data_IF_103054225294
#
_entry.id   IF_103054225294
#
_cell.length_a   1.000
_cell.length_b   1.000
_cell.length_c   1.000
_cell.angle_alpha   90.00
_cell.angle_beta   90.00
_cell.angle_gamma   90.00
#
_symmetry.space_group_name_H-M   'P 1'
#
loop_
_entity.id
_entity.type
_entity.pdbx_description
1 polymer ?
#
# COMPACT_ATOMS: atom_id res chain seq x y z
N UNK A 1 22.34 -28.89 -15.40
CA UNK A 1 21.91 -28.49 -16.44
C UNK A 1 20.87 -27.53 -15.30
N UNK A 2 21.25 -26.22 -14.44
CA UNK A 2 20.90 -25.32 -13.63
C UNK A 2 19.94 -24.38 -14.63
N UNK A 3 18.22 -24.57 -14.27
CA UNK A 3 17.83 -23.86 -15.28
C UNK A 3 17.89 -22.53 -13.89
N UNK A 4 18.09 -21.00 -13.97
CA UNK A 4 17.86 -20.00 -13.58
C UNK A 4 15.93 -19.39 -13.72
N UNK A 5 15.09 -20.33 -13.28
CA UNK A 5 13.99 -20.07 -12.65
C UNK A 5 14.03 -19.01 -11.70
N UNK A 6 14.47 -18.16 -11.27
CA UNK A 6 14.57 -17.29 -10.11
C UNK A 6 13.82 -15.93 -10.91
N UNK A 7 14.30 -16.25 -12.41
CA UNK A 7 14.01 -15.06 -12.86
C UNK A 7 11.89 -15.17 -13.62
N UNK A 8 11.56 -15.95 -13.53
CA UNK A 8 10.44 -16.01 -13.73
C UNK A 8 9.22 -16.57 -12.39
N UNK A 9 9.76 -17.30 -11.77
CA UNK A 9 9.18 -17.45 -10.44
C UNK A 9 9.07 -16.26 -9.03
N UNK A 10 10.11 -15.52 -9.17
CA UNK A 10 9.97 -14.73 -8.34
C UNK A 10 9.40 -12.92 -9.09
N UNK A 11 9.36 -12.92 -10.90
CA UNK A 11 8.60 -12.01 -11.25
C UNK A 11 7.06 -12.54 -11.44
N UNK A 12 6.70 -13.48 -10.69
CA UNK A 12 5.54 -13.86 -10.74
C UNK A 12 4.44 -13.37 -9.52
N UNK A 13 5.39 -12.82 -8.69
CA UNK A 13 5.12 -11.56 -7.35
C UNK A 13 5.83 -10.65 -7.44
N UNK A 14 6.56 -9.94 -8.53
CA UNK A 14 6.97 -8.78 -8.35
C UNK A 14 6.12 -7.47 -8.80
N UNK A 15 6.30 -6.60 -8.18
CA UNK A 15 5.71 -5.02 -8.29
C UNK A 15 6.40 -4.44 -9.02
N UNK A 16 7.73 -4.64 -9.85
CA UNK A 16 8.86 -4.11 -10.37
C UNK A 16 8.01 -3.67 -11.76
N UNK A 17 7.96 -1.82 -12.05
CA UNK A 17 7.27 -1.19 -13.15
C UNK A 17 7.94 -2.04 -14.06
N UNK A 18 9.15 -2.45 -14.31
CA UNK A 18 9.86 -2.81 -15.66
C UNK A 18 9.73 -4.13 -16.21
N UNK A 19 9.51 -4.98 -15.42
CA UNK A 19 9.75 -6.10 -15.46
C UNK A 19 8.80 -7.43 -14.77
N UNK A 20 8.35 -6.27 -13.87
CA UNK A 20 7.56 -7.76 -12.90
C UNK A 20 6.42 -8.05 -13.66
N UNK A 21 5.92 -9.40 -13.56
CA UNK A 21 3.95 -10.12 -13.24
C UNK A 21 3.50 -10.28 -11.93
N UNK A 22 2.61 -9.55 -11.46
CA UNK A 22 1.58 -9.85 -10.27
C UNK A 22 0.73 -10.97 -10.52
N UNK A 23 1.18 -11.93 -10.29
CA UNK A 23 -0.03 -13.76 -10.18
C UNK A 23 0.54 -13.70 -9.04
N UNK A 24 -0.38 -13.40 -7.89
CA UNK A 24 0.16 -15.00 -6.51
C UNK A 24 -0.59 -15.46 -6.58
N UNK A 25 -1.57 -15.73 -6.87
CA UNK A 25 -1.99 -17.80 -7.13
C UNK A 25 -1.10 -18.33 -7.94
N UNK A 26 -0.70 -17.78 -9.17
CA UNK A 26 0.11 -18.46 -10.08
C UNK A 26 1.70 -18.90 -9.31
N UNK A 27 2.28 -17.71 -8.56
CA UNK A 27 3.35 -17.88 -7.40
C UNK A 27 3.19 -18.72 -6.56
N UNK A 28 2.54 -18.86 -5.65
CA UNK A 28 1.91 -19.75 -4.74
C UNK A 28 1.83 -20.98 -5.16
N UNK A 29 0.95 -21.26 -6.23
CA UNK A 29 1.06 -22.47 -7.32
C UNK A 29 2.18 -23.50 -7.31
N UNK A 30 3.41 -22.57 -8.15
CA UNK A 30 4.86 -22.99 -8.38
C UNK A 30 5.47 -23.11 -7.14
N UNK A 31 5.51 -22.74 -6.00
CA UNK A 31 6.12 -22.69 -4.84
C UNK A 31 6.38 -23.96 -4.10
N UNK A 32 4.67 -24.09 -4.39
CA UNK A 32 3.98 -25.32 -3.75
C UNK A 32 4.69 -26.34 -5.03
N UNK A 33 4.05 -26.27 -6.20
CA UNK A 33 4.98 -27.64 -6.81
C UNK A 33 6.07 -27.82 -6.49
N UNK A 34 7.25 -26.94 -6.57
CA UNK A 34 8.61 -26.96 -6.18
C UNK A 34 8.92 -27.59 -4.65
N UNK A 35 7.84 -27.19 -3.71
CA UNK A 35 8.43 -27.81 -2.50
C UNK A 35 7.93 -29.37 -2.59
N UNK A 36 7.12 -29.54 -3.40
CA UNK A 36 6.37 -31.05 -3.45
C UNK A 36 7.48 -32.02 -4.60
N UNK A 37 8.27 -31.46 -5.50
CA UNK A 37 8.77 -31.98 -6.56
C UNK A 37 10.03 -32.02 -6.40
N UNK A 38 10.60 -30.60 -5.91
CA UNK A 38 11.73 -30.22 -5.94
C UNK A 38 12.36 -29.43 -4.40
N UNK A 39 12.50 -29.63 -3.43
CA UNK A 39 11.95 -29.00 -2.34
C UNK A 39 13.68 -28.36 -2.17
N UNK A 40 15.04 -28.89 -2.48
CA UNK A 40 16.20 -28.70 -2.47
C UNK A 40 16.38 -27.65 -3.51
N UNK A 41 15.72 -27.06 -4.63
CA UNK A 41 15.59 -26.40 -5.53
C UNK A 41 14.59 -25.07 -4.83
N UNK A 42 13.77 -25.02 -3.79
CA UNK A 42 13.12 -24.21 -3.17
C UNK A 42 13.97 -23.60 -2.27
N UNK A 43 14.71 -24.39 -1.49
CA UNK A 43 15.55 -24.01 -0.70
C UNK A 43 16.70 -23.23 -0.89
N UNK A 44 17.67 -23.31 -2.31
CA UNK A 44 18.39 -22.53 -2.65
C UNK A 44 18.17 -21.44 -3.51
N UNK A 45 16.70 -20.94 -3.67
CA UNK A 45 16.28 -19.70 -3.65
C UNK A 45 15.38 -18.94 -2.60
N UNK A 46 15.89 -19.58 -1.59
CA UNK A 46 15.14 -18.86 -0.44
C UNK A 46 16.17 -17.48 0.29
N UNK A 47 17.12 -17.23 -0.27
CA UNK A 47 18.50 -16.09 -0.22
C UNK A 47 17.79 -14.97 -1.05
N UNK A 48 17.82 -15.25 -2.56
CA UNK A 48 17.41 -14.67 -3.19
C UNK A 48 15.58 -13.53 -2.90
N UNK A 49 15.25 -13.92 -2.13
CA UNK A 49 14.20 -13.02 -1.35
C UNK A 49 14.42 -11.68 -0.73
N UNK A 50 16.17 -12.54 0.11
CA UNK A 50 16.52 -11.24 0.73
C UNK A 50 17.65 -9.90 0.14
N UNK A 51 17.95 -10.52 -1.19
CA UNK A 51 18.88 -9.74 -2.03
C UNK A 51 17.91 -8.44 -2.49
N UNK A 52 17.20 -7.64 -2.10
CA UNK A 52 16.00 -7.15 -2.89
C UNK A 52 15.10 -5.83 -2.55
N UNK A 53 15.45 -5.28 -3.16
CA UNK A 53 14.75 -4.10 -2.03
C UNK A 53 13.44 -3.49 -2.75
N UNK A 54 12.61 -4.84 -2.72
CA UNK A 54 10.62 -4.72 -2.84
C UNK A 54 10.61 -5.08 -1.79
N UNK A 55 9.78 -4.18 -0.89
CA UNK A 55 8.77 -4.57 -0.68
C UNK A 55 8.06 -5.57 0.12
N UNK A 56 7.78 -6.63 -1.04
CA UNK A 56 6.87 -7.99 -0.48
C UNK A 56 7.67 -9.15 -0.81
N UNK A 57 8.93 -9.62 -0.74
CA UNK A 57 9.53 -10.48 -0.79
C UNK A 57 10.29 -11.28 0.32
N UNK A 58 10.28 -10.86 1.71
CA UNK A 58 10.58 -11.43 2.93
C UNK A 58 9.07 -12.08 3.82
N UNK A 59 8.15 -11.19 3.04
CA UNK A 59 6.59 -11.63 3.39
C UNK A 59 6.64 -12.89 3.06
N UNK A 60 6.61 -13.23 1.54
CA UNK A 60 6.08 -13.79 1.28
C UNK A 60 7.03 -15.33 1.34
N UNK A 61 7.90 -15.22 1.83
CA UNK A 61 8.34 -16.40 2.51
C UNK A 61 7.16 -17.13 3.65
N UNK A 62 6.90 -16.46 4.65
CA UNK A 62 6.33 -16.37 5.57
C UNK A 62 4.72 -16.98 4.92
N UNK A 63 3.97 -16.23 4.10
CA UNK A 63 2.87 -16.64 3.65
C UNK A 63 3.09 -17.67 2.80
N UNK A 64 4.46 -18.30 2.05
CA UNK A 64 4.61 -20.13 1.53
C UNK A 64 4.05 -20.42 2.66
N UNK A 65 5.52 -20.58 3.75
CA UNK A 65 5.06 -21.74 5.54
C UNK A 65 3.62 -21.66 5.67
N UNK A 66 2.96 -20.99 5.29
CA UNK A 66 1.15 -20.49 6.33
C UNK A 66 0.77 -21.24 5.23
N UNK A 67 0.75 -20.71 3.90
CA UNK A 67 -0.12 -22.03 2.94
C UNK A 67 0.22 -23.14 3.00
N UNK A 68 1.60 -23.64 2.93
CA UNK A 68 1.41 -24.80 3.00
C UNK A 68 1.26 -25.79 4.34
N UNK A 69 0.90 -25.32 5.41
CA UNK A 69 0.41 -25.34 6.56
C UNK A 69 -1.33 -25.94 6.23
N UNK A 70 -1.75 -24.75 5.51
CA UNK A 70 -3.10 -24.58 5.00
C UNK A 70 -3.49 -25.94 4.25
N UNK A 71 -2.96 -26.47 3.30
CA UNK A 71 -2.85 -27.49 1.85
C UNK A 71 -3.11 -29.03 2.78
N UNK A 72 -2.26 -29.34 4.11
CA UNK A 72 -2.49 -30.58 4.04
C UNK A 72 -3.17 -31.00 5.63
N UNK A 73 -4.14 -29.96 6.00
CA UNK A 73 -5.26 -30.55 7.20
C UNK A 73 -5.17 -29.48 7.81
N UNK A 74 -5.50 -30.05 9.19
CA UNK A 74 -5.55 -29.50 10.76
C UNK A 74 -4.52 -29.50 11.37
N UNK A 75 -3.06 -29.87 10.79
CA UNK A 75 -2.28 -29.76 11.53
C UNK A 75 -1.05 -28.35 11.81
N UNK A 76 -1.25 -28.18 13.10
CA UNK A 76 -0.34 -27.22 13.80
C UNK A 76 0.94 -27.25 13.24
N UNK A 77 1.75 -25.88 13.05
CA UNK A 77 3.05 -26.07 12.89
C UNK A 77 4.16 -26.87 13.68
N UNK A 78 3.68 -27.03 15.17
CA UNK A 78 4.38 -27.71 15.62
C UNK A 78 4.44 -29.37 15.42
N UNK A 79 3.38 -29.75 14.70
CA UNK A 79 3.31 -31.13 14.49
C UNK A 79 3.48 -31.27 12.82
N UNK A 80 3.84 -30.37 12.31
CA UNK A 80 4.67 -30.36 10.52
C UNK A 80 5.65 -30.07 11.00
N UNK A 81 6.65 -29.81 11.66
CA UNK A 81 7.95 -29.30 11.94
C UNK A 81 8.09 -31.03 12.38
N UNK A 82 7.38 -31.73 12.97
CA UNK A 82 8.11 -32.98 13.64
C UNK A 82 8.13 -34.06 12.83
N UNK A 83 6.52 -33.52 11.58
CA UNK A 83 6.19 -34.81 10.75
C UNK A 83 6.76 -34.65 9.52
N UNK A 84 7.04 -33.15 9.06
CA UNK A 84 7.57 -33.16 7.42
C UNK A 84 8.68 -32.81 7.77
N UNK A 85 9.91 -33.85 7.28
CA UNK A 85 11.06 -33.07 7.21
C UNK A 85 11.63 -31.60 5.88
N UNK A 86 10.42 -31.89 4.89
CA UNK A 86 10.86 -30.92 3.91
C UNK A 86 10.11 -29.78 4.41
N UNK A 87 9.09 -29.43 4.80
CA UNK A 87 8.70 -28.54 5.55
C UNK A 87 9.17 -28.08 6.68
N UNK A 88 10.09 -29.01 7.19
CA UNK A 88 11.13 -28.26 8.59
C UNK A 88 12.29 -27.64 8.11
N UNK A 89 12.73 -28.26 6.75
CA UNK A 89 14.13 -27.85 6.37
C UNK A 89 13.71 -26.06 5.92
N UNK A 90 12.65 -26.34 5.32
CA UNK A 90 12.54 -24.75 4.06
C UNK A 90 11.90 -23.77 5.37
N UNK A 91 11.23 -24.40 6.58
CA UNK A 91 10.99 -23.34 7.50
C UNK A 91 12.33 -22.83 8.49
N UNK A 92 13.21 -23.90 8.89
CA UNK A 92 14.24 -23.73 9.50
C UNK A 92 15.51 -22.37 8.56
N UNK A 93 15.15 -22.73 7.38
CA UNK A 93 16.10 -22.35 6.28
C UNK A 93 15.51 -20.36 6.44
N UNK A 94 14.04 -20.84 6.29
CA UNK A 94 13.78 -18.85 6.39
C UNK A 94 13.97 -18.07 8.05
N UNK A 95 13.77 -18.97 8.60
CA UNK A 95 13.72 -18.81 10.07
C UNK A 95 15.32 -17.97 10.23
N UNK A 96 16.48 -18.60 9.92
CA UNK A 96 17.46 -18.94 9.46
C UNK A 96 17.85 -17.17 9.11
N UNK A 97 17.14 -16.78 7.51
CA UNK A 97 17.63 -15.93 7.08
C UNK A 97 16.73 -14.61 7.74
N UNK A 98 15.67 -14.78 8.26
CA UNK A 98 15.14 -13.75 8.64
C UNK A 98 16.40 -13.47 10.06
N UNK A 99 16.30 -14.26 10.82
CA UNK A 99 17.27 -14.11 12.13
C UNK A 99 18.60 -13.12 11.74
N UNK A 100 19.47 -13.86 11.13
CA UNK A 100 20.78 -13.28 10.01
C UNK A 100 20.69 -11.98 9.89
N UNK A 101 19.72 -11.39 8.78
CA UNK A 101 19.21 -9.98 8.51
C UNK A 101 18.49 -8.96 9.82
N UNK A 102 18.01 -9.66 10.83
CA UNK A 102 17.65 -8.56 11.92
C UNK A 102 18.76 -8.69 12.80
N UNK A 103 19.58 -9.48 13.00
CA UNK A 103 20.87 -9.21 13.79
C UNK A 103 21.70 -8.17 13.05
N UNK A 104 22.11 -8.48 11.31
CA UNK A 104 22.59 -7.38 10.82
C UNK A 104 21.77 -6.00 10.67
N UNK A 105 20.12 -5.65 11.11
CA UNK A 105 20.06 -4.35 11.22
C UNK A 105 20.20 -3.73 12.54
N UNK A 106 20.07 -4.66 13.67
CA UNK A 106 20.53 -4.73 14.89
C UNK A 106 21.48 -3.78 15.22
N UNK A 107 22.79 -5.02 14.41
CA UNK A 107 24.27 -4.26 14.61
C UNK A 107 24.49 -2.99 13.92
N UNK A 108 23.55 -2.97 12.89
CA UNK A 108 23.50 -1.25 11.95
C UNK A 108 23.48 -0.16 12.88
N UNK A 109 22.21 -0.71 13.55
CA UNK A 109 21.57 0.70 14.09
C UNK A 109 22.09 0.70 15.34
N UNK A 110 22.93 -0.17 16.36
CA UNK A 110 24.10 -0.39 17.26
C UNK A 110 25.10 0.69 16.94
N UNK A 111 25.73 -0.05 15.86
CA UNK A 111 27.15 0.87 15.32
C UNK A 111 26.74 2.19 14.44
N UNK A 112 25.69 2.81 13.93
CA UNK A 112 25.48 4.37 14.32
C UNK A 112 24.97 4.46 14.97
N UNK A 113 24.56 4.21 16.32
CA UNK A 113 24.35 4.95 17.49
C UNK A 113 22.59 5.12 17.49
N UNK A 114 22.02 5.32 18.36
CA UNK A 114 20.80 5.67 18.17
C UNK A 114 20.98 7.46 18.25
N UNK A 115 21.75 7.97 17.19
CA UNK A 115 21.81 8.91 16.45
C UNK A 115 20.57 9.29 15.41
N UNK A 116 19.22 8.45 15.36
CA UNK A 116 17.97 8.93 15.79
C UNK A 116 17.69 9.98 17.14
N UNK A 117 18.90 10.42 17.39
CA UNK A 117 18.33 12.28 17.97
C UNK A 117 18.25 13.51 16.69
N UNK A 118 17.67 12.98 16.07
CA UNK A 118 16.80 14.71 15.92
C UNK A 118 17.85 15.80 15.03
N UNK A 119 18.56 15.63 14.60
CA UNK A 119 19.57 16.62 13.96
C UNK A 119 19.52 16.51 12.26
N UNK A 120 18.26 16.65 11.90
CA UNK A 120 18.21 17.43 10.32
C UNK A 120 19.29 18.10 10.48
N UNK A 121 20.34 18.15 9.43
CA UNK A 121 21.14 18.89 8.85
C UNK A 121 20.46 19.11 7.65
N UNK A 122 20.00 19.96 6.92
CA UNK A 122 19.63 19.97 5.75
C UNK A 122 21.15 19.65 4.32
N UNK A 123 20.49 19.25 3.64
CA UNK A 123 22.04 18.98 2.69
C UNK A 123 22.44 20.39 2.41
N UNK A 124 23.79 20.61 2.97
CA UNK A 124 24.62 21.73 2.38
C UNK A 124 25.00 21.63 0.73
N UNK A 125 25.28 22.66 -0.50
CA UNK A 125 24.50 22.61 -1.54
C UNK A 125 25.75 21.96 -2.53
N UNK A 126 27.12 21.01 -1.45
CA UNK A 126 28.35 21.66 -2.21
C UNK A 126 29.12 19.59 -2.12
N UNK A 127 28.23 18.67 -1.77
CA UNK A 127 28.86 17.62 -1.33
C UNK A 127 27.98 16.88 -2.74
N UNK A 128 28.60 16.17 -3.58
CA UNK A 128 28.26 15.38 -4.49
C UNK A 128 29.44 13.75 -3.96
N UNK A 129 29.29 13.57 -2.46
CA UNK A 129 29.27 12.82 -2.27
C UNK A 129 27.71 11.74 -1.77
N UNK A 130 27.44 11.19 -2.46
CA UNK A 130 26.42 10.12 -2.57
C UNK A 130 27.01 9.30 -0.42
N UNK A 131 26.76 10.00 -0.13
CA UNK A 131 26.95 9.58 1.32
C UNK A 131 25.87 9.90 2.59
N UNK A 132 24.67 10.15 2.02
CA UNK A 132 23.80 10.11 2.97
C UNK A 132 23.48 8.26 3.29
N UNK A 133 24.35 7.95 4.50
CA UNK A 133 24.46 6.71 4.65
C UNK A 133 22.74 5.88 5.01
N UNK A 134 22.17 5.63 4.11
CA UNK A 134 20.96 5.37 4.11
C UNK A 134 21.04 3.94 4.58
N UNK A 135 20.25 4.16 6.22
CA UNK A 135 20.42 3.04 7.37
C UNK A 135 19.26 1.93 6.31
N UNK A 136 19.81 1.31 5.51
CA UNK A 136 18.49 0.05 5.09
C UNK A 136 18.64 -0.99 6.11
N UNK A 137 17.96 -0.64 7.56
CA UNK A 137 17.30 -1.98 7.69
C UNK A 137 16.49 -2.83 6.85
N UNK A 138 16.74 -3.92 6.95
CA UNK A 138 16.07 -4.95 6.02
C UNK A 138 14.50 -4.88 6.33
N UNK A 139 13.88 -5.68 5.49
CA UNK A 139 12.34 -6.10 5.44
C UNK A 139 12.43 -7.01 6.78
N UNK A 140 13.32 -7.69 7.64
CA UNK A 140 12.96 -8.24 8.58
C UNK A 140 11.88 -8.35 9.69
N UNK A 141 12.86 -6.88 10.02
CA UNK A 141 11.83 -6.24 10.90
C UNK A 141 10.32 -5.62 10.60
N UNK A 142 10.45 -5.80 9.37
CA UNK A 142 8.76 -5.53 9.25
C UNK A 142 7.77 -6.90 9.34
N UNK A 143 8.16 -8.02 8.83
CA UNK A 143 7.86 -9.55 9.28
C UNK A 143 7.78 -9.57 10.62
N UNK A 144 8.70 -8.96 11.71
CA UNK A 144 7.68 -8.70 12.90
C UNK A 144 7.10 -7.92 13.48
N UNK A 145 6.71 -6.79 12.48
CA UNK A 145 6.27 -5.73 13.31
C UNK A 145 4.64 -5.91 13.11
N UNK A 146 3.54 -5.87 14.67
CA UNK A 146 2.52 -6.35 14.05
C UNK A 146 1.35 -5.31 13.27
N UNK A 147 1.17 -5.59 11.93
CA UNK A 147 0.59 -4.86 11.24
C UNK A 147 -1.14 -4.38 11.25
N UNK A 148 -1.33 -6.20 10.95
CA UNK A 148 -2.89 -6.33 11.64
C UNK A 148 -3.60 -7.26 11.72
N UNK A 149 -4.82 -7.94 12.02
CA UNK A 149 -5.16 -9.17 12.59
C UNK A 149 -4.85 -10.55 12.12
N UNK A 150 -4.37 -10.42 10.61
CA UNK A 150 -4.93 -11.79 9.76
C UNK A 150 -3.47 -12.07 9.77
N UNK A 151 -2.33 -10.96 9.39
CA UNK A 151 -0.78 -11.45 9.52
C UNK A 151 -0.53 -11.81 11.25
N UNK A 152 -1.15 -11.08 11.80
CA UNK A 152 -0.98 -11.76 13.11
C UNK A 152 -1.20 -13.25 13.55
N UNK A 153 -2.17 -13.91 12.94
CA UNK A 153 -2.91 -14.92 12.59
C UNK A 153 -1.69 -15.97 11.91
N UNK A 154 -1.01 -15.33 11.10
CA UNK A 154 0.10 -15.78 10.13
C UNK A 154 1.12 -16.03 10.79
N UNK A 155 1.37 -15.41 11.64
CA UNK A 155 2.84 -14.98 12.49
C UNK A 155 2.96 -16.47 13.25
N UNK A 156 1.44 -16.00 14.25
CA UNK A 156 1.15 -17.41 15.38
C UNK A 156 1.28 -18.45 14.42
N UNK A 157 0.35 -18.86 13.80
CA UNK A 157 0.04 -20.21 12.75
C UNK A 157 1.59 -21.01 12.61
N UNK A 158 2.88 -20.06 11.79
CA UNK A 158 3.82 -20.78 11.59
C UNK A 158 4.51 -20.30 12.35
N UNK A 159 4.51 -20.59 13.77
CA UNK A 159 5.60 -20.11 15.23
C UNK A 159 6.47 -19.39 14.71
N UNK A 160 6.60 -18.05 14.04
CA UNK A 160 7.52 -16.95 13.98
C UNK A 160 8.41 -16.63 14.73
N UNK A 161 7.50 -15.94 15.98
CA UNK A 161 8.33 -15.61 17.31
C UNK A 161 9.08 -17.06 18.10
N UNK A 162 8.35 -17.70 18.02
CA UNK A 162 9.21 -18.93 18.80
C UNK A 162 10.08 -19.78 18.30
N UNK A 163 10.21 -19.46 17.29
CA UNK A 163 11.68 -19.69 16.18
C UNK A 163 12.75 -18.94 16.23
N UNK A 164 11.91 -17.71 15.94
CA UNK A 164 13.27 -16.68 16.10
C UNK A 164 13.69 -16.06 17.12
N UNK A 165 12.80 -16.73 17.95
CA UNK A 165 13.58 -16.75 19.86
C UNK A 165 14.30 -17.52 20.07
N UNK A 166 14.38 -18.67 19.29
CA UNK A 166 15.30 -19.82 19.68
C UNK A 166 16.53 -19.37 19.16
N UNK A 167 16.65 -18.56 18.30
CA UNK A 167 17.53 -18.16 17.18
C UNK A 167 18.66 -16.88 17.59
N UNK A 168 17.90 -16.00 18.16
CA UNK A 168 18.05 -14.65 18.39
C UNK A 168 18.66 -14.60 19.76
N UNK A 169 18.08 -15.09 20.59
CA UNK A 169 18.12 -15.03 22.24
C UNK A 169 18.98 -16.73 22.55
N UNK A 170 19.73 -16.44 23.78
CA UNK A 170 20.34 -17.29 24.60
C UNK A 170 19.48 -18.54 24.94
N UNK A 171 19.33 -20.04 25.06
CA UNK A 171 18.86 -20.96 25.47
C UNK A 171 18.48 -20.33 26.98
N UNK A 172 19.07 -20.16 27.73
CA UNK A 172 18.75 -19.98 29.66
C UNK A 172 18.03 -18.55 29.77
N UNK A 173 17.69 -17.92 28.40
CA UNK A 173 17.21 -16.52 28.69
C UNK A 173 15.53 -16.62 28.88
N UNK A 174 14.68 -15.51 29.19
CA UNK A 174 13.31 -15.49 29.01
C UNK A 174 13.06 -15.09 27.85
N UNK A 175 12.18 -15.83 27.17
CA UNK A 175 12.32 -15.68 25.93
C UNK A 175 11.58 -14.34 25.49
N UNK A 176 10.01 -14.45 26.46
CA UNK A 176 8.96 -13.36 26.57
C UNK A 176 9.67 -12.04 26.85
N UNK A 177 10.65 -12.09 27.91
CA UNK A 177 10.92 -10.59 28.34
C UNK A 177 12.67 -10.29 27.15
N UNK A 178 13.34 -10.95 26.57
CA UNK A 178 13.62 -10.67 25.21
C UNK A 178 13.13 -10.26 24.54
N UNK A 179 11.72 -11.15 23.65
CA UNK A 179 11.24 -10.64 23.15
C UNK A 179 10.42 -9.14 23.01
N UNK A 180 10.00 -8.84 24.36
CA UNK A 180 9.59 -6.98 24.30
C UNK A 180 10.61 -6.25 24.60
N UNK A 181 11.90 -6.56 25.19
CA UNK A 181 12.91 -5.70 24.89
C UNK A 181 13.11 -5.51 23.68
N UNK A 182 13.68 -6.51 22.32
CA UNK A 182 13.96 -6.44 21.13
C UNK A 182 12.68 -5.22 20.39
N UNK A 183 11.31 -6.30 20.58
CA UNK A 183 10.11 -5.22 20.12
C UNK A 183 10.37 -3.27 20.69
N UNK A 184 10.86 -3.57 22.04
CA UNK A 184 11.09 -2.03 22.53
C UNK A 184 11.70 -1.09 21.91
N UNK A 185 13.10 -1.92 22.08
CA UNK A 185 14.26 -0.89 22.00
C UNK A 185 14.61 -0.82 20.44
N UNK A 186 14.16 -2.12 19.86
CA UNK A 186 14.50 -2.08 18.05
C UNK A 186 13.32 -2.03 17.03
N UNK A 187 12.48 -3.19 17.20
CA UNK A 187 11.39 -3.32 15.99
C UNK A 187 10.75 -2.11 16.61
N UNK A 188 9.84 -1.27 17.19
CA UNK A 188 8.80 0.05 17.31
C UNK A 188 9.75 1.71 16.45
N UNK A 189 11.28 1.79 17.10
CA UNK A 189 12.27 2.46 17.17
C UNK A 189 12.14 2.49 15.43
N UNK A 190 12.64 1.66 14.91
CA UNK A 190 13.32 0.98 13.29
C UNK A 190 11.37 1.24 12.45
N UNK A 191 10.77 0.76 12.79
CA UNK A 191 9.56 0.89 12.49
C UNK A 191 9.05 1.98 11.94
N UNK A 192 8.56 3.06 13.04
CA UNK A 192 8.49 4.69 13.06
C UNK A 192 9.66 4.86 12.19
N UNK A 193 10.77 4.96 12.16
CA UNK A 193 11.71 5.41 11.11
C UNK A 193 11.58 4.78 9.88
N UNK A 194 11.01 3.95 9.72
CA UNK A 194 10.73 3.60 8.22
C UNK A 194 9.47 4.57 7.54
N UNK A 195 8.22 4.38 8.96
CA UNK A 195 7.53 5.60 8.16
C UNK A 195 8.31 6.94 8.33
N UNK A 196 8.65 7.36 9.07
CA UNK A 196 9.22 8.63 8.98
C UNK A 196 10.19 8.92 7.57
N UNK A 197 10.76 8.38 7.21
CA UNK A 197 11.58 8.11 6.03
C UNK A 197 11.08 8.68 4.51
N UNK A 198 10.07 7.32 4.66
CA UNK A 198 8.96 7.83 3.12
C UNK A 198 8.45 8.58 3.93
N UNK A 199 8.22 9.75 5.10
CA UNK A 199 7.27 10.65 4.81
C UNK A 199 7.89 11.67 4.94
N UNK A 200 9.42 11.75 5.10
CA UNK A 200 10.12 13.52 5.38
C UNK A 200 11.06 13.41 4.11
N UNK A 201 11.49 12.34 3.35
CA UNK A 201 11.87 12.75 2.32
C UNK A 201 11.27 13.01 1.10
N UNK A 202 9.97 12.43 0.98
CA UNK A 202 9.20 13.09 -0.16
C UNK A 202 8.62 14.11 -0.43
N UNK A 203 8.19 14.70 1.27
CA UNK A 203 7.69 16.18 1.57
C UNK A 203 8.73 17.01 1.49
N UNK A 204 9.93 17.27 1.93
CA UNK A 204 10.82 18.00 1.57
C UNK A 204 11.33 18.39 0.27
N UNK A 205 10.82 17.42 -0.94
CA UNK A 205 11.23 17.81 -1.97
C UNK A 205 9.78 18.62 -2.90
N UNK A 206 8.41 18.41 -2.26
CA UNK A 206 7.64 18.61 -3.03
C UNK A 206 7.17 19.99 -2.21
N UNK A 207 7.30 20.52 -0.94
CA UNK A 207 7.30 21.96 -0.70
C UNK A 207 8.22 22.38 -1.38
N UNK A 208 9.28 22.48 -1.75
CA UNK A 208 10.36 23.31 -1.95
C UNK A 208 9.65 23.39 -3.60
N UNK A 209 9.23 22.36 -4.17
CA UNK A 209 9.02 22.57 -5.39
C UNK A 209 7.93 23.45 -5.30
N UNK A 210 6.96 23.53 -4.34
CA UNK A 210 5.63 24.66 -4.07
C UNK A 210 6.22 26.03 -3.76
N UNK A 211 7.25 26.38 -3.01
CA UNK A 211 7.73 27.35 -2.95
C UNK A 211 7.87 28.01 -4.05
N UNK A 212 8.86 27.09 -5.17
CA UNK A 212 8.98 27.96 -6.30
C UNK A 212 7.76 28.37 -7.22
N UNK A 213 6.64 27.17 -7.27
CA UNK A 213 5.48 27.64 -7.73
C UNK A 213 5.12 28.73 -7.07
N UNK A 214 4.96 28.98 -5.93
CA UNK A 214 4.38 30.10 -4.75
C UNK A 214 5.05 31.39 -5.48
N UNK A 215 6.42 31.61 -5.69
CA UNK A 215 7.33 32.73 -6.29
C UNK A 215 6.80 33.14 -7.72
N UNK A 216 7.21 32.22 -8.74
CA UNK A 216 6.79 32.50 -9.84
C UNK A 216 5.57 32.43 -10.50
N UNK A 217 4.30 31.80 -9.64
CA UNK A 217 3.49 31.81 -10.35
C UNK A 217 2.86 30.95 -11.14
N UNK A 218 1.77 30.58 -12.17
CA UNK A 218 1.27 30.04 -12.70
C UNK A 218 1.77 29.30 -14.19
N UNK A 219 3.52 30.36 -14.58
CA UNK A 219 3.96 30.25 -15.56
C UNK A 219 5.00 29.22 -15.14
N UNK A 220 5.47 29.06 -14.04
CA UNK A 220 6.52 27.79 -13.85
C UNK A 220 5.25 26.19 -13.78
N UNK A 221 4.43 26.44 -13.43
CA UNK A 221 3.37 25.20 -13.45
C UNK A 221 3.73 24.30 -14.69
N UNK A 222 3.76 22.97 -13.73
CA UNK A 222 4.46 21.95 -14.96
C UNK A 222 2.46 20.90 -14.41
N UNK A 223 1.52 20.60 -14.84
CA UNK A 223 0.72 19.99 -14.56
C UNK A 223 1.00 18.58 -14.37
N UNK A 224 2.34 17.77 -14.90
CA UNK A 224 2.16 16.59 -14.30
C UNK A 224 3.46 16.93 -13.08
N UNK A 225 3.88 17.74 -12.98
CA UNK A 225 5.02 17.33 -11.37
C UNK A 225 5.04 16.91 -10.05
N UNK A 226 3.62 16.71 -9.87
CA UNK A 226 2.76 16.28 -8.66
C UNK A 226 2.04 15.52 -8.92
N UNK A 227 1.59 14.44 -8.06
CA UNK A 227 0.68 13.38 -7.86
C UNK A 227 -0.34 13.91 -7.04
N UNK A 228 -1.66 13.55 -7.37
CA UNK A 228 -2.47 14.39 -6.42
C UNK A 228 -2.73 14.05 -4.93
N UNK A 229 -2.07 13.34 -4.17
CA UNK A 229 -1.71 13.17 -2.98
C UNK A 229 -0.31 13.76 -3.17
N UNK A 230 0.39 14.26 -3.41
CA UNK A 230 1.32 15.10 -3.42
C UNK A 230 1.03 16.29 -3.16
N UNK A 231 -0.13 17.07 -3.95
CA UNK A 231 -0.53 18.05 -3.84
C UNK A 231 -1.52 18.11 -2.63
N UNK A 232 -2.43 17.29 -2.49
CA UNK A 232 -3.90 17.72 -1.55
C UNK A 232 -2.70 17.48 0.52
N UNK A 233 -1.91 17.26 0.06
CA UNK A 233 -0.95 17.14 1.95
C UNK A 233 -0.65 18.39 2.02
N UNK A 234 -0.53 19.70 1.04
CA UNK A 234 0.00 21.01 1.35
C UNK A 234 -1.03 21.59 1.41
N UNK A 235 -2.26 21.04 0.99
CA UNK A 235 -3.61 22.35 1.00
C UNK A 235 -3.90 23.00 2.08
N UNK A 236 -3.50 22.66 3.34
CA UNK A 236 -3.48 23.38 4.58
C UNK A 236 -1.99 24.10 5.17
N UNK A 237 -1.39 23.80 4.48
CA UNK A 237 0.00 24.16 4.58
C UNK A 237 -0.24 26.16 4.70
N UNK A 238 0.19 26.50 5.95
CA UNK A 238 0.39 27.98 5.63
C UNK A 238 0.82 28.46 4.95
N UNK A 239 2.33 28.00 4.48
CA UNK A 239 3.38 28.56 3.52
C UNK A 239 3.07 28.62 1.90
N UNK A 240 2.84 27.06 1.39
CA UNK A 240 3.19 27.03 0.35
C UNK A 240 1.19 26.19 -0.22
N UNK A 241 -0.03 26.52 0.70
CA UNK A 241 -0.93 26.20 0.26
C UNK A 241 -1.77 26.66 -1.13
N UNK A 242 -1.64 27.69 -1.07
CA UNK A 242 -1.83 28.61 -2.35
C UNK A 242 -1.17 27.82 -3.46
N UNK A 243 0.20 27.60 -3.50
CA UNK A 243 0.81 26.97 -4.70
C UNK A 243 0.24 25.67 -4.92
N UNK A 244 -0.15 24.88 -3.99
CA UNK A 244 -1.04 23.76 -3.89
C UNK A 244 -2.54 23.51 -4.75
N UNK A 245 -2.96 24.74 -3.84
CA UNK A 245 -4.07 24.88 -5.15
C UNK A 245 -3.88 25.33 -6.36
N UNK A 246 -3.14 25.61 -6.84
CA UNK A 246 -2.63 26.04 -8.48
C UNK A 246 -2.06 25.00 -8.71
N UNK A 247 -1.27 24.75 -8.67
CA UNK A 247 -0.78 23.05 -9.09
C UNK A 247 -1.44 22.53 -9.00
N UNK A 248 -2.94 21.87 -8.48
CA UNK A 248 -4.26 21.00 -8.57
C UNK A 248 -5.05 21.46 -9.83
N UNK A 249 -5.10 22.82 -9.62
CA UNK A 249 -6.10 23.49 -11.12
C UNK A 249 -5.37 22.93 -12.22
N UNK A 250 -3.99 23.29 -12.49
CA UNK A 250 -3.54 23.10 -13.63
C UNK A 250 -3.31 21.67 -13.94
N UNK A 251 -3.26 20.65 -12.85
CA UNK A 251 -3.08 19.60 -13.20
C UNK A 251 -4.71 18.84 -13.81
N UNK A 252 -5.51 19.42 -12.76
CA UNK A 252 -7.10 19.22 -14.00
C UNK A 252 -7.31 19.45 -14.77
N UNK A 253 -7.00 20.87 -14.95
CA UNK A 253 -6.88 21.20 -16.53
C UNK A 253 -6.23 20.70 -17.69
N UNK A 254 -5.12 20.26 -17.32
CA UNK A 254 -4.35 19.51 -18.24
C UNK A 254 -5.16 17.80 -18.34
N UNK A 255 -5.62 17.40 -17.85
CA UNK A 255 -6.27 15.97 -17.49
C UNK A 255 -7.21 16.32 -18.28
N UNK A 256 -8.53 17.04 -18.07
CA UNK A 256 -8.98 17.48 -19.00
C UNK A 256 -9.26 18.08 -20.53
N UNK A 257 -8.22 18.22 -20.88
CA UNK A 257 -8.12 18.90 -22.16
C UNK A 257 -7.35 17.75 -22.76
N UNK A 258 -6.40 17.08 -22.38
CA UNK A 258 -6.47 15.71 -22.88
C UNK A 258 -6.94 14.41 -23.06
N UNK A 259 -8.63 14.96 -22.13
CA UNK A 259 -9.39 14.23 -22.19
C UNK A 259 -10.24 14.33 -23.61
N UNK A 260 -10.32 15.91 -23.91
CA UNK A 260 -11.73 16.18 -24.79
C UNK A 260 -10.78 16.22 -26.50
N UNK A 261 -8.94 16.29 -26.50
CA UNK A 261 -8.42 16.36 -27.68
C UNK A 261 -8.35 14.69 -28.47
N UNK A 262 -9.31 13.82 -27.37
CA UNK A 262 -9.01 12.44 -27.95
C UNK A 262 -7.60 11.58 -28.19
N UNK A 263 -6.31 11.63 -27.75
CA UNK A 263 -5.14 10.99 -27.52
C UNK A 263 -5.14 9.80 -27.28
N UNK A 264 -4.85 8.95 -27.67
CA UNK A 264 -4.37 7.48 -26.95
C UNK A 264 -4.48 7.76 -25.27
N UNK A 265 -5.41 6.67 -24.87
CA UNK A 265 -5.63 7.20 -23.33
C UNK A 265 -6.38 8.01 -22.68
N UNK A 266 -6.94 9.06 -23.51
CA UNK A 266 -7.57 10.10 -22.81
C UNK A 266 -9.22 10.25 -22.38
N UNK A 267 -9.72 9.42 -23.04
CA UNK A 267 -11.21 9.35 -22.97
C UNK A 267 -11.64 8.45 -21.50
N UNK A 268 -10.81 8.83 -20.38
CA UNK A 268 -11.36 7.89 -18.95
C UNK A 268 -12.30 8.18 -18.53
N UNK A 269 -12.15 9.24 -18.36
CA UNK A 269 -13.48 9.67 -17.34
C UNK A 269 -14.79 9.90 -17.32
N UNK A 270 -15.61 9.91 -18.34
CA UNK A 270 -16.98 10.51 -18.91
C UNK A 270 -17.65 9.16 -18.42
N UNK A 271 -18.77 9.86 -17.52
CA UNK A 271 -19.93 8.67 -16.91
C UNK A 271 -19.05 8.14 -15.70
N UNK A 272 -17.98 8.53 -14.65
CA UNK A 272 -17.19 7.80 -13.90
C UNK A 272 -17.77 8.11 -12.97
N UNK A 273 -17.93 7.44 -11.90
CA UNK A 273 -17.82 7.74 -9.88
C UNK A 273 -17.27 6.74 -9.49
N UNK A 274 -16.72 7.63 -8.07
CA UNK A 274 -15.59 7.40 -7.33
C UNK A 274 -16.41 7.06 -6.23
N UNK A 275 -16.02 5.99 -5.65
CA UNK A 275 -16.31 5.53 -4.45
C UNK A 275 -15.15 5.78 -2.88
N UNK A 276 -15.44 6.54 -1.82
CA UNK A 276 -14.09 6.28 -1.13
C UNK A 276 -14.72 5.79 0.21
N UNK A 277 -13.87 4.60 0.25
CA UNK A 277 -14.04 3.55 1.29
C UNK A 277 -12.80 4.31 2.67
N UNK A 278 -12.79 5.72 3.05
CA UNK A 278 -12.18 6.45 4.50
C UNK A 278 -12.25 5.43 5.28
N UNK A 279 -11.28 4.61 6.13
CA UNK A 279 -11.58 4.43 7.08
C UNK A 279 -10.19 5.16 8.25
N UNK A 280 -10.75 5.48 9.25
CA UNK A 280 -10.05 5.73 10.89
C UNK A 280 -8.67 4.82 10.94
N UNK A 281 -8.86 3.64 10.22
CA UNK A 281 -7.60 2.86 10.44
C UNK A 281 -6.37 3.43 9.44
N UNK A 282 -6.87 3.43 8.30
CA UNK A 282 -5.81 4.65 7.27
C UNK A 282 -5.16 4.99 7.62
N UNK A 283 -3.63 4.89 7.35
CA UNK A 283 -2.39 6.09 8.21
C UNK A 283 -3.26 7.05 6.97
N UNK A 284 -2.58 8.58 7.40
CA UNK A 284 -2.82 10.06 6.97
C UNK A 284 -2.65 9.80 5.29
N UNK A 285 -1.95 9.10 4.76
CA UNK A 285 -1.26 9.17 3.46
C UNK A 285 -1.86 8.47 2.54
N UNK A 286 -2.75 7.41 3.08
CA UNK A 286 -3.51 6.55 2.64
C UNK A 286 -5.09 7.02 2.28
N UNK A 287 -5.05 7.66 3.72
CA UNK A 287 -6.45 9.20 3.35
C UNK A 287 -6.32 10.01 2.76
N UNK A 288 -5.03 10.65 2.43
CA UNK A 288 -4.54 12.00 1.40
C UNK A 288 -5.03 11.27 -0.26
N UNK A 289 -4.08 10.19 0.18
CA UNK A 289 -4.46 9.41 -1.51
C UNK A 289 -5.56 9.28 -2.02
N UNK A 290 -6.65 8.19 -1.39
CA UNK A 290 -7.92 7.94 -1.36
C UNK A 290 -8.95 9.30 -1.66
N UNK A 291 -9.01 10.29 -0.72
CA UNK A 291 -9.38 11.34 -1.05
C UNK A 291 -9.12 12.29 -2.03
N UNK A 292 -7.67 12.58 -2.50
CA UNK A 292 -7.54 13.27 -3.91
C UNK A 292 -7.70 12.43 -4.98
N UNK A 293 -7.80 11.51 -5.13
CA UNK A 293 -8.31 10.64 -6.41
C UNK A 293 -9.71 10.55 -6.62
N UNK A 294 -10.48 10.43 -5.22
CA UNK A 294 -12.12 10.94 -5.52
C UNK A 294 -12.40 12.22 -5.83
N UNK A 295 -11.55 13.02 -5.14
CA UNK A 295 -12.02 14.30 -5.98
C UNK A 295 -11.82 14.74 -7.43
N UNK A 296 -10.69 13.74 -7.62
CA UNK A 296 -9.89 14.09 -8.99
C UNK A 296 -11.09 13.64 -9.84
N UNK A 297 -11.52 12.67 -10.06
CA UNK A 297 -12.21 11.45 -10.59
C UNK A 297 -13.60 12.37 -10.53
N UNK A 298 -14.26 12.74 -9.19
CA UNK A 298 -15.37 13.98 -9.44
C UNK A 298 -15.98 15.20 -10.42
N UNK A 299 -14.10 15.95 -9.95
CA UNK A 299 -13.93 16.75 -11.05
C UNK A 299 -13.91 16.58 -12.15
N UNK A 300 -13.05 15.57 -13.08
CA UNK A 300 -13.29 14.99 -14.59
C UNK A 300 -14.26 14.64 -14.79
N UNK A 301 -15.34 14.31 -14.40
CA UNK A 301 -16.30 13.65 -14.72
C UNK A 301 -17.45 14.66 -15.37
N UNK A 302 -17.67 15.03 -16.56
CA UNK A 302 -18.38 15.85 -17.21
C UNK A 302 -19.86 15.57 -17.09
N UNK A 303 -20.52 14.76 -16.79
CA UNK A 303 -22.32 14.06 -16.51
C UNK A 303 -22.22 15.26 -15.87
N UNK A 304 -23.58 15.99 -15.62
CA UNK A 304 -23.92 16.92 -14.54
C UNK A 304 -25.02 16.51 -13.36
N UNK A 305 -25.21 15.28 -13.58
CA UNK A 305 -25.86 14.21 -12.66
C UNK A 305 -24.65 13.36 -11.36
N UNK A 306 -23.63 13.69 -11.66
CA UNK A 306 -22.96 12.71 -11.03
C UNK A 306 -21.45 13.92 -11.08
N UNK A 307 -20.78 15.24 -11.74
CA UNK A 307 -20.35 15.74 -11.48
C UNK A 307 -20.05 16.35 -10.10
N UNK A 308 -19.07 16.51 -9.22
CA UNK A 308 -18.71 16.67 -7.92
C UNK A 308 -19.38 15.65 -6.79
N UNK A 309 -19.70 14.80 -7.29
CA UNK A 309 -20.05 13.76 -6.20
C UNK A 309 -19.08 12.67 -6.47
N UNK A 310 -19.20 11.93 -5.18
CA UNK A 310 -18.14 11.14 -4.35
C UNK A 310 -19.59 10.36 -3.77
N UNK A 311 -19.50 8.77 -3.87
CA UNK A 311 -19.73 7.90 -2.82
C UNK A 311 -18.92 7.78 -1.50
N UNK A 312 -19.32 7.70 -0.55
CA UNK A 312 -18.83 7.37 0.46
C UNK A 312 -19.56 6.02 1.39
N UNK A 313 -18.62 5.72 2.29
CA UNK A 313 -19.64 4.30 3.24
C UNK A 313 -20.03 4.87 4.69
N UNK A 314 -21.29 5.22 4.45
CA UNK A 314 -22.13 6.20 5.57
C UNK A 314 -21.22 5.58 7.23
N UNK A 315 -20.98 6.24 8.44
CA UNK A 315 -20.92 6.13 9.55
C UNK A 315 -22.30 5.79 10.50
N UNK A 316 -22.88 4.74 10.57
CA UNK A 316 -24.53 4.48 11.42
C UNK A 316 -25.41 4.58 10.83
N UNK A 317 -26.26 4.17 10.71
CA UNK A 317 -26.75 2.38 11.50
C UNK A 317 -26.75 1.73 10.65
N UNK A 318 -27.57 1.92 9.26
CA UNK A 318 -27.98 1.25 8.37
C UNK A 318 -27.09 0.40 7.32
N UNK A 319 -25.69 1.11 7.43
CA UNK A 319 -24.36 0.52 6.43
C UNK A 319 -24.67 0.94 4.69
N UNK A 320 -25.71 1.52 4.76
CA UNK A 320 -25.44 2.05 2.84
C UNK A 320 -24.52 3.12 2.64
N UNK A 321 -24.74 2.83 1.47
CA UNK A 321 -23.80 3.81 1.01
C UNK A 321 -24.47 5.13 0.91
N UNK A 322 -23.29 6.07 0.54
CA UNK A 322 -24.28 7.75 0.91
C UNK A 322 -23.60 8.50 -0.47
N UNK A 323 -24.35 8.86 -1.13
CA UNK A 323 -23.77 9.89 -2.64
C UNK A 323 -23.38 11.27 -2.00
N UNK A 324 -22.76 11.91 -1.73
CA UNK A 324 -22.76 12.70 -1.29
C UNK A 324 -21.72 13.88 -2.55
N UNK A 325 -22.62 15.20 -2.48
CA UNK A 325 -22.01 16.35 -3.18
C UNK A 325 -21.28 17.09 -2.82
N UNK A 326 -19.77 17.13 -3.25
CA UNK A 326 -18.44 17.99 -2.67
C UNK A 326 -18.59 19.46 -2.36
N UNK A 327 -18.71 19.71 -1.26
CA UNK A 327 -18.74 21.20 -0.77
C UNK A 327 -17.60 21.99 -1.03
N UNK A 328 -17.45 23.50 -1.55
CA UNK A 328 -16.02 24.48 -1.30
C UNK A 328 -15.80 24.58 -3.11
N UNK A 329 -15.03 25.82 -3.23
CA UNK A 329 -15.07 26.22 -4.79
C UNK A 329 -13.34 25.70 -4.62
N UNK A 330 -12.89 25.39 -3.63
CA UNK A 330 -10.99 25.06 -3.69
C UNK A 330 -10.89 23.66 -3.17
N UNK A 331 -9.80 23.20 -3.52
CA UNK A 331 -9.33 21.78 -2.81
C UNK A 331 -9.12 21.31 -1.30
N UNK A 332 -8.79 22.10 -0.88
CA UNK A 332 -8.62 22.47 0.78
C UNK A 332 -10.38 22.43 1.52
N UNK A 333 -10.85 23.02 0.74
CA UNK A 333 -12.56 22.89 1.05
C UNK A 333 -13.36 21.89 0.82
N UNK A 334 -12.62 20.76 -0.31
CA UNK A 334 -13.62 19.27 -0.77
C UNK A 334 -12.93 18.54 0.15
N UNK A 335 -11.42 18.54 0.26
CA UNK A 335 -10.71 18.06 1.38
C UNK A 335 -11.96 18.13 2.70
N UNK A 336 -11.62 19.01 3.25
CA UNK A 336 -12.16 19.00 4.30
C UNK A 336 -13.85 18.98 4.76
N UNK A 337 -14.31 19.01 3.51
CA UNK A 337 -15.56 18.10 3.43
C UNK A 337 -15.56 17.13 3.20
N UNK A 338 -14.50 16.40 2.51
CA UNK A 338 -14.37 14.77 2.90
C UNK A 338 -13.83 14.09 4.31
N UNK A 339 -12.98 14.69 5.03
CA UNK A 339 -12.45 14.06 6.27
C UNK A 339 -13.85 14.48 7.14
N UNK A 340 -14.77 15.47 7.07
CA UNK A 340 -15.74 15.33 8.04
C UNK A 340 -16.99 14.42 7.72
N UNK A 341 -16.79 13.88 6.22
CA UNK A 341 -17.95 13.27 6.12
C UNK A 341 -18.08 11.84 5.41
N UNK A 342 -16.79 11.49 4.84
CA UNK A 342 -16.76 10.39 3.95
C UNK A 342 -15.71 9.14 5.03
N UNK A 343 -15.41 9.58 6.27
CA UNK A 343 -14.43 9.06 7.01
C UNK A 343 -15.85 8.13 7.71
N UNK A 344 -15.50 6.85 7.72
CA UNK A 344 -15.69 5.68 8.73
C UNK A 344 -15.08 4.94 10.02
N UNK A 345 -15.55 4.94 10.76
CA UNK A 345 -15.11 4.24 12.11
C UNK A 345 -14.93 3.35 12.05
N UNK A 346 -15.32 2.49 11.39
CA UNK A 346 -15.06 0.98 11.05
C UNK A 346 -14.77 0.35 9.94
N UNK A 347 -14.20 -0.57 10.17
CA UNK A 347 -13.35 -1.56 8.87
C UNK A 347 -13.56 -2.25 8.17
N UNK A 348 -14.94 -1.58 7.25
CA UNK A 348 -15.71 -2.96 7.00
C UNK A 348 -15.10 -2.66 5.32
N UNK A 349 -15.67 -3.61 4.03
CA UNK A 349 -15.30 -3.40 3.13
C UNK A 349 -16.41 -3.25 2.34
N UNK A 350 -16.30 -2.88 0.95
CA UNK A 350 -17.23 -1.78 0.35
C UNK A 350 -18.31 -3.10 -0.48
N UNK A 351 -19.61 -3.08 -0.24
CA UNK A 351 -20.89 -3.62 -0.22
C UNK A 351 -21.03 -3.18 -2.02
N UNK A 352 -20.29 -3.90 -3.31
CA UNK A 352 -20.97 -3.48 -4.20
C UNK A 352 -22.44 -3.42 -4.76
N UNK A 353 -23.03 -4.53 -4.16
CA UNK A 353 -24.41 -4.53 -4.80
C UNK A 353 -25.04 -3.30 -4.31
N UNK A 354 -25.21 -2.46 -2.82
CA UNK A 354 -25.09 -2.21 -2.53
C UNK A 354 -25.34 -0.54 -3.04
N UNK A 355 -23.78 -0.28 -3.56
CA UNK A 355 -23.22 0.99 -4.38
C UNK A 355 -24.10 1.02 -5.30
N UNK A 356 -24.54 -0.75 -6.14
CA UNK A 356 -25.08 -0.28 -7.94
C UNK A 356 -26.48 -0.06 -7.70
N UNK A 357 -27.27 -0.29 -6.34
CA UNK A 357 -28.85 0.16 -5.57
C UNK A 357 -28.70 1.58 -6.06
N UNK A 358 -28.01 2.19 -5.05
CA UNK A 358 -27.66 3.47 -4.73
C UNK A 358 -27.64 4.15 -6.48
N UNK A 359 -27.05 4.05 -7.10
CA UNK A 359 -26.78 4.16 -8.41
C UNK A 359 -28.04 4.30 -9.58
N UNK A 360 -28.65 2.98 -9.00
CA UNK A 360 -29.94 3.10 -9.63
C UNK A 360 -30.98 3.53 -9.11
N UNK A 361 -31.11 4.16 -8.38
CA UNK A 361 -32.10 4.64 -7.48
C UNK A 361 -31.69 6.14 -7.78
N UNK A 362 -30.58 6.68 -7.67
CA UNK A 362 -30.30 7.94 -8.25
C UNK A 362 -30.63 8.47 -9.46
N UNK A 363 -30.55 7.17 -10.28
CA UNK A 363 -30.72 6.91 -11.91
C UNK A 363 -32.45 7.15 -12.17
N UNK A 364 -33.35 6.68 -11.57
CA UNK A 364 -34.83 6.67 -11.07
C UNK A 364 -34.96 7.68 -10.92
N UNK A 365 -34.51 8.76 -9.95
CA UNK A 365 -35.09 9.62 -9.19
C UNK A 365 -34.56 10.78 -10.30
N UNK A 366 -33.71 11.07 -10.88
CA UNK A 366 -33.08 12.07 -11.77
C UNK A 366 -33.54 11.55 -13.31
N UNK A 367 -34.01 10.42 -12.95
CA UNK A 367 -34.68 10.25 -14.88
C UNK A 367 -34.13 9.89 -15.84
N UNK A 368 -32.53 9.33 -15.71
CA UNK A 368 -31.10 9.19 -16.50
C UNK A 368 -31.67 8.68 -17.50
N UNK A 369 -30.92 9.14 -18.77
CA UNK A 369 -31.21 8.26 -20.10
C UNK A 369 -30.01 7.04 -20.11
N UNK A 370 -29.89 6.13 -20.83
CA UNK A 370 -28.61 5.24 -20.57
C UNK A 370 -27.95 5.66 -20.71
N UNK A 371 -27.24 7.28 -21.71
CA UNK A 371 -26.43 8.06 -22.17
C UNK A 371 -26.00 8.44 -20.73
N UNK A 372 -26.18 8.48 -20.05
CA UNK A 372 -25.96 9.80 -19.02
C UNK A 372 -25.59 8.92 -17.48
N UNK A 373 -25.85 7.53 -17.45
CA UNK A 373 -25.77 6.52 -16.45
C UNK A 373 -24.22 5.77 -16.25
N UNK A 374 -23.61 5.75 -15.06
CA UNK A 374 -22.54 5.52 -14.78
C UNK A 374 -21.83 4.14 -15.59
N UNK A 375 -20.62 4.03 -16.08
CA UNK A 375 -20.48 3.17 -16.95
C UNK A 375 -18.78 2.67 -16.01
N UNK A 376 -18.26 3.78 -15.57
CA UNK A 376 -17.23 3.38 -14.84
C UNK A 376 -17.21 3.54 -13.50
N UNK A 377 -16.97 2.33 -12.37
CA UNK A 377 -16.82 3.14 -11.25
C UNK A 377 -15.24 2.88 -10.52
N UNK A 378 -14.59 3.89 -9.59
CA UNK A 378 -13.28 4.07 -9.12
C UNK A 378 -13.66 3.40 -7.80
N UNK A 379 -13.03 2.69 -7.04
CA UNK A 379 -12.96 2.09 -5.41
C UNK A 379 -12.18 2.41 -4.89
N UNK A 380 -12.09 3.06 -3.75
CA UNK A 380 -10.73 3.58 -3.33
C UNK A 380 -10.78 3.01 -1.83
N UNK A 381 -10.27 1.88 -1.35
CA UNK A 381 -10.27 1.17 -0.13
C UNK A 381 -9.12 0.44 0.18
N UNK A 382 -8.37 0.48 1.93
CA UNK A 382 -7.36 -0.44 2.32
C UNK A 382 -8.23 -1.95 2.00
N UNK A 383 -9.24 -1.89 2.01
CA UNK A 383 -9.68 -3.57 2.15
C UNK A 383 -9.27 -4.18 0.86
N UNK A 384 -9.20 -5.50 0.66
CA UNK A 384 -8.68 -6.34 -0.24
C UNK A 384 -9.68 -7.56 -0.12
N UNK A 385 -10.92 -7.65 0.42
CA UNK A 385 -12.10 -8.25 -0.26
C UNK A 385 -13.09 -7.76 -1.19
N UNK A 386 -13.13 -8.51 -2.36
CA UNK A 386 -14.16 -8.42 -3.29
C UNK A 386 -15.27 -9.28 -2.95
N UNK A 387 -15.40 -10.18 -2.02
CA UNK A 387 -15.81 -11.49 -1.70
C UNK A 387 -17.28 -11.60 -1.47
N UNK A 388 -18.05 -10.53 -1.78
CA UNK A 388 -19.59 -11.19 -1.12
C UNK A 388 -20.36 -9.91 -3.02
N UNK A 389 -19.76 -10.41 -3.80
CA UNK A 389 -20.58 -10.68 -5.18
C UNK A 389 -20.99 -12.10 -5.70
N UNK A 390 -21.57 -12.99 -5.18
CA UNK A 390 -22.82 -13.62 -5.10
C UNK A 390 -22.35 -14.26 -7.08
N UNK A 391 -21.47 -14.96 -7.93
CA UNK A 391 -21.52 -15.79 -8.66
C UNK A 391 -22.07 -15.39 -10.03
N UNK A 392 -22.40 -13.95 -10.36
CA UNK A 392 -22.93 -13.66 -12.00
C UNK A 392 -21.92 -13.12 -12.50
N UNK A 393 -20.92 -12.43 -11.96
CA UNK A 393 -19.96 -11.02 -12.86
C UNK A 393 -18.78 -12.09 -13.02
N UNK A 394 -18.46 -11.39 -14.50
CA UNK A 394 -17.05 -11.62 -14.78
C UNK A 394 -16.13 -10.65 -14.44
N UNK A 395 -15.54 -10.97 -13.65
CA UNK A 395 -14.46 -10.01 -13.16
C UNK A 395 -13.20 -9.81 -14.18
N UNK A 396 -12.85 -8.75 -14.79
CA UNK A 396 -11.99 -8.60 -15.75
C UNK A 396 -10.64 -7.49 -14.61
N UNK A 397 -9.73 -7.87 -14.46
CA UNK A 397 -9.07 -6.93 -13.48
C UNK A 397 -7.84 -6.09 -14.65
N UNK A 398 -8.34 -5.08 -14.26
CA UNK A 398 -7.34 -4.02 -15.09
C UNK A 398 -6.58 -2.99 -14.48
N UNK A 399 -5.14 -3.12 -13.84
CA UNK A 399 -4.68 -2.51 -12.85
C UNK A 399 -4.04 -1.63 -13.47
N UNK A 400 -4.44 -0.51 -12.72
CA UNK A 400 -3.79 1.17 -13.30
C UNK A 400 -2.60 1.21 -12.54
N UNK A 401 -1.60 1.74 -13.30
CA UNK A 401 -0.54 1.80 -12.68
C UNK A 401 0.17 3.52 -12.81
N UNK A 402 -0.18 3.29 -11.26
CA UNK A 402 0.16 4.85 -10.82
C UNK A 402 1.50 4.68 -10.47
N UNK A 403 2.85 5.20 -11.05
CA UNK A 403 4.42 5.62 -11.27
C UNK A 403 3.84 6.64 -9.82
N UNK A 404 4.62 6.02 -8.68
CA UNK A 404 4.85 6.68 -7.34
C UNK A 404 6.06 7.29 -7.24
#
# INVERSE_FOLDING_TARGET
>A
MYWDLVDYSTNLNSASVQTGKHYPEAFYTAAFWLHHNHPKMLLCNVPSFASSSSLARLWDLIEILYSLLLQQGQDTAAQRLHRDPGYKLLHDRIMDLLAEQLKSDIDKLKQHGLRMELELKPPSEDDDKEDCTTLFATWAAVCCTPNNSEDNHTRRAVLLFESLGSRLFPPESDQSEEWELLRTEFLKPLDEHHRRMYFIRKPCVVKKYLEVVKAGGSSIIKPNALLPNDIIRYVKDKDVGEAAELQWKAMVEDMYLKQKQGKEGSGKFKNCLAVCNITDFMGVPIIELAASLGILVSELTEESAWKQKVISLGPLPDELPLLHSLQGGDLKSKYEFMMRTCISKHNQGVDFQKVCDLILEVAVNEKLKAEQMIKKVFVFTDHIRFGCCSTSWKTLYVWLHIRL
#
